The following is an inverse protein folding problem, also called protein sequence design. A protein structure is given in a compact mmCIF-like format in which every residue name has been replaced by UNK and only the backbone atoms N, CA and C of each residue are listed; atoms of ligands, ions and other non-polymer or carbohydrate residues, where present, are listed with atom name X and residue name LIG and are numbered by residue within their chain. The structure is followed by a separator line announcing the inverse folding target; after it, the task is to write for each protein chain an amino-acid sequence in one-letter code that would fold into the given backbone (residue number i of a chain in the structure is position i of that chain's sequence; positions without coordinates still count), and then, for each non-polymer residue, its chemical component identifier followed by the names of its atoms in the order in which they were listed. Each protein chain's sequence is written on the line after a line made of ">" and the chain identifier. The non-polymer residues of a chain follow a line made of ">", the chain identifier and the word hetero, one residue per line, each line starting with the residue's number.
data_IF_572662962933
#
_entry.id   IF_572662962933
#
_cell.length_a   1.000
_cell.length_b   1.000
_cell.length_c   1.000
_cell.angle_alpha   90.00
_cell.angle_beta   90.00
_cell.angle_gamma   90.00
#
_symmetry.space_group_name_H-M   'P 1'
#
loop_
_entity.id
_entity.type
_entity.pdbx_description
1 polymer ?
#
# COMPACT_ATOMS: atom_id res chain seq x y z
N UNK A 1 22.23 1.07 -16.22
CA UNK A 1 20.93 0.34 -15.62
C UNK A 1 19.67 0.40 -17.16
N UNK A 2 19.01 -0.51 -16.89
CA UNK A 2 18.03 -1.16 -18.06
C UNK A 2 17.02 0.03 -18.22
N UNK A 3 17.54 1.45 -17.95
CA UNK A 3 16.60 2.70 -18.44
C UNK A 3 16.15 2.41 -19.42
N UNK A 4 16.58 2.53 -20.66
CA UNK A 4 15.57 2.70 -21.75
C UNK A 4 14.28 1.71 -22.02
N UNK A 5 14.54 0.54 -21.40
CA UNK A 5 13.28 -0.70 -21.30
C UNK A 5 12.10 -0.75 -20.54
N UNK A 6 12.23 0.30 -20.01
CA UNK A 6 10.82 0.73 -19.19
C UNK A 6 10.45 2.36 -18.99
N UNK A 7 9.09 2.38 -18.38
CA UNK A 7 8.75 3.96 -18.18
C UNK A 7 8.46 3.88 -16.64
N UNK A 8 8.77 5.23 -16.31
CA UNK A 8 9.06 5.08 -14.77
C UNK A 8 8.45 6.16 -14.53
N UNK A 9 7.46 6.13 -13.66
CA UNK A 9 6.69 7.32 -12.86
C UNK A 9 7.31 7.62 -11.62
N UNK A 10 7.52 8.56 -10.86
CA UNK A 10 8.25 8.78 -9.61
C UNK A 10 7.16 10.00 -8.95
N UNK A 11 6.65 9.15 -7.96
CA UNK A 11 6.00 9.75 -6.79
C UNK A 11 6.77 10.52 -5.14
N UNK A 12 6.69 11.96 -5.38
CA UNK A 12 6.87 12.25 -4.25
C UNK A 12 6.76 12.81 -3.33
N UNK A 13 6.18 12.54 -2.01
CA UNK A 13 5.79 12.89 -0.73
C UNK A 13 6.53 13.98 -0.19
N UNK A 14 6.57 15.64 -0.48
CA UNK A 14 7.25 16.51 0.01
C UNK A 14 7.54 16.43 1.07
N UNK A 15 6.18 15.99 2.41
CA UNK A 15 6.68 16.23 3.63
C UNK A 15 7.85 15.31 4.58
N UNK A 16 7.29 14.08 3.85
CA UNK A 16 7.81 12.77 4.65
C UNK A 16 9.32 12.84 3.81
N UNK A 17 9.49 13.25 2.73
CA UNK A 17 10.66 12.84 1.86
C UNK A 17 10.30 11.14 0.82
N UNK A 18 9.21 10.42 1.17
CA UNK A 18 9.49 9.22 0.85
C UNK A 18 8.81 9.71 -0.97
N UNK A 19 9.96 9.16 -1.94
CA UNK A 19 9.88 8.66 -3.14
C UNK A 19 9.43 6.89 -3.29
N UNK A 20 7.74 6.98 -4.41
CA UNK A 20 7.89 5.34 -4.68
C UNK A 20 7.98 5.83 -6.42
N UNK A 21 8.56 5.01 -6.75
CA UNK A 21 9.05 4.59 -8.23
C UNK A 21 8.30 3.60 -8.77
N UNK A 22 7.18 4.39 -9.52
CA UNK A 22 6.51 2.88 -10.49
C UNK A 22 7.09 2.29 -11.62
N UNK A 23 7.37 1.67 -11.76
CA UNK A 23 8.08 1.25 -13.11
C UNK A 23 7.40 -0.12 -14.10
N UNK A 24 6.70 0.39 -15.42
CA UNK A 24 6.57 -0.41 -15.98
C UNK A 24 7.23 -0.74 -17.06
N UNK A 25 7.73 -2.32 -17.08
CA UNK A 25 9.02 -2.79 -17.93
C UNK A 25 8.18 -3.28 -19.29
N UNK A 26 9.22 -3.51 -20.41
CA UNK A 26 8.23 -4.27 -21.73
C UNK A 26 7.80 -5.24 -21.56
N UNK A 27 8.99 -6.07 -21.04
CA UNK A 27 8.66 -7.10 -20.39
C UNK A 27 8.19 -7.97 -19.27
N UNK A 28 7.23 -8.46 -19.31
CA UNK A 28 6.52 -8.86 -18.17
C UNK A 28 6.51 -10.41 -17.83
N UNK A 29 7.67 -10.93 -17.92
CA UNK A 29 7.66 -12.27 -17.16
C UNK A 29 6.63 -13.08 -15.78
N UNK A 30 6.29 -12.11 -15.28
CA UNK A 30 5.20 -12.13 -14.59
C UNK A 30 4.21 -11.64 -14.31
N UNK A 31 2.90 -11.47 -14.32
CA UNK A 31 1.81 -10.31 -14.98
C UNK A 31 1.39 -10.33 -13.63
N UNK A 32 1.39 -11.18 -12.38
CA UNK A 32 0.46 -10.58 -11.10
C UNK A 32 1.96 -10.54 -9.98
N UNK A 33 1.27 -9.92 -9.09
CA UNK A 33 2.46 -9.78 -7.88
C UNK A 33 1.69 -11.28 -7.07
N UNK A 34 2.65 -12.15 -6.07
CA UNK A 34 2.23 -12.85 -5.54
C UNK A 34 3.43 -12.64 -3.90
N UNK A 35 2.80 -12.48 -3.34
CA UNK A 35 3.90 -11.96 -1.72
C UNK A 35 4.37 -12.69 -1.12
N UNK A 36 3.77 -13.94 -1.40
CA UNK A 36 4.79 -15.44 -0.78
C UNK A 36 6.26 -15.71 -1.61
N UNK A 37 6.07 -14.92 -2.55
CA UNK A 37 8.16 -15.01 -3.03
C UNK A 37 8.51 -14.69 -2.90
N UNK A 38 9.96 -14.52 -3.07
CA UNK A 38 11.32 -13.40 -2.56
C UNK A 38 10.96 -12.25 -2.74
N UNK A 39 10.86 -11.46 -2.06
CA UNK A 39 10.88 -10.03 -2.33
C UNK A 39 9.56 -9.13 -1.23
N UNK A 40 9.15 -8.40 -1.62
CA UNK A 40 8.00 -7.18 -0.74
C UNK A 40 6.87 -8.49 -0.12
N UNK A 41 6.63 -8.39 0.93
CA UNK A 41 5.07 -8.73 1.16
C UNK A 41 4.58 -8.11 1.41
N UNK A 42 4.44 -6.32 2.27
CA UNK A 42 3.48 -5.88 1.82
C UNK A 42 4.47 -4.09 2.17
N UNK A 43 3.45 -2.85 2.04
CA UNK A 43 3.90 -1.42 2.07
C UNK A 43 2.72 -1.19 3.27
N UNK A 44 2.90 -0.69 4.37
CA UNK A 44 2.09 0.24 5.55
C UNK A 44 2.33 1.52 5.35
N UNK A 45 0.95 2.44 5.22
CA UNK A 45 0.90 3.96 5.72
C UNK A 45 0.58 4.24 7.05
N UNK A 46 1.31 5.02 7.46
CA UNK A 46 0.77 4.75 8.98
C UNK A 46 -0.67 6.25 8.79
N UNK A 47 -1.61 6.09 9.81
CA UNK A 47 -2.64 7.13 9.55
C UNK A 47 -2.58 7.46 11.02
N UNK A 48 -3.21 9.23 11.35
CA UNK A 48 -2.42 9.26 12.72
C UNK A 48 -3.55 9.22 13.40
N UNK A 49 -4.77 9.27 13.54
CA UNK A 49 -6.34 8.64 13.86
C UNK A 49 -7.08 7.14 13.10
N UNK A 50 -7.28 6.74 14.67
CA UNK A 50 -7.80 5.39 13.94
C UNK A 50 -9.22 5.44 13.08
N UNK A 51 -10.00 6.86 13.72
CA UNK A 51 -11.12 7.00 13.12
C UNK A 51 -10.87 7.19 11.35
N UNK A 52 -9.48 7.59 10.72
CA UNK A 52 -9.29 7.58 9.71
C UNK A 52 -8.97 6.67 8.65
N UNK A 53 -9.21 5.58 9.35
CA UNK A 53 -9.27 4.14 8.50
C UNK A 53 -10.46 3.87 8.37
N UNK A 54 -11.78 4.19 8.77
CA UNK A 54 -12.97 4.07 8.31
C UNK A 54 -13.21 5.14 7.14
N UNK A 55 -12.52 6.26 7.50
CA UNK A 55 -12.40 7.30 5.95
C UNK A 55 -11.98 6.70 4.98
N UNK A 56 -11.16 6.25 5.11
CA UNK A 56 -10.13 5.42 3.92
C UNK A 56 -11.20 4.22 3.43
N UNK A 57 -11.51 3.53 3.82
CA UNK A 57 -12.24 2.17 3.45
C UNK A 57 -13.24 2.76 3.00
N UNK A 58 -14.07 3.78 3.33
CA UNK A 58 -15.30 4.65 2.68
C UNK A 58 -14.59 4.98 0.95
N UNK A 59 -13.56 5.66 1.14
CA UNK A 59 -12.85 6.34 -0.28
C UNK A 59 -12.20 4.79 -1.13
N UNK A 60 -11.56 3.99 -0.51
CA UNK A 60 -11.36 2.82 -1.89
C UNK A 60 -12.40 1.89 -2.10
N UNK A 61 -13.95 2.06 -1.08
CA UNK A 61 -15.11 1.43 -1.74
C UNK A 61 -15.76 2.42 -3.01
N UNK A 62 -15.30 3.80 -2.72
CA UNK A 62 -15.86 4.91 -4.06
C UNK A 62 -14.65 4.56 -5.15
N UNK A 63 -14.06 4.19 -5.13
CA UNK A 63 -13.27 3.95 -6.51
C UNK A 63 -13.03 2.57 -6.61
N UNK A 64 -13.61 1.60 -5.97
CA UNK A 64 -13.97 0.42 -6.58
C UNK A 64 -12.68 -0.55 -6.15
N UNK A 65 -11.58 0.18 -5.33
CA UNK A 65 -10.28 -0.42 -5.10
C UNK A 65 -10.62 -2.35 -4.16
N UNK A 66 -9.96 -2.84 -4.13
CA UNK A 66 -10.03 -4.37 -2.96
C UNK A 66 -9.92 -3.99 -2.55
N UNK A 67 -10.81 -4.14 -1.25
CA UNK A 67 -10.02 -4.39 0.47
C UNK A 67 -10.75 -4.88 1.29
N UNK A 68 -10.17 -5.31 2.48
CA UNK A 68 -10.19 -5.43 3.85
C UNK A 68 -11.87 -4.76 4.07
N UNK A 69 -12.37 -4.82 5.27
CA UNK A 69 -12.66 -3.93 6.41
C UNK A 69 -11.63 -3.27 7.12
N UNK A 70 -11.67 -2.01 7.55
CA UNK A 70 -10.88 -1.63 8.44
C UNK A 70 -10.66 -2.81 10.23
N UNK A 71 -9.93 -3.36 10.46
CA UNK A 71 -10.03 -4.59 11.58
C UNK A 71 -8.96 -4.32 12.64
N UNK A 72 -9.49 -4.22 13.91
CA UNK A 72 -8.26 -4.12 15.04
C UNK A 72 -7.90 -5.46 15.95
N UNK A 73 -6.41 -4.88 15.63
CA UNK A 73 -5.92 -6.15 16.30
C UNK A 73 -4.98 -5.68 18.16
N UNK A 74 -4.65 -6.43 18.58
CA UNK A 74 -4.04 -6.20 19.67
C UNK A 74 -3.06 -5.45 19.72
N UNK A 75 -2.65 -4.66 18.54
CA UNK A 75 -1.30 -3.82 18.15
C UNK A 75 -1.62 -2.73 17.79
N UNK A 76 -2.80 -2.88 17.40
CA UNK A 76 -3.21 -1.42 16.28
C UNK A 76 -4.64 -2.26 15.67
N UNK A 77 -4.63 -1.08 14.19
CA UNK A 77 -5.99 -1.50 13.35
C UNK A 77 -5.33 -1.57 12.57
N UNK A 78 -6.13 -1.94 11.38
CA UNK A 78 -5.15 -2.31 9.77
C UNK A 78 -6.24 -2.28 8.83
N UNK A 79 -6.01 -1.41 7.89
CA UNK A 79 -7.32 -1.49 6.40
C UNK A 79 -6.14 -2.40 5.06
N UNK A 80 -6.42 -3.05 4.54
CA UNK A 80 -5.78 -3.89 3.97
C UNK A 80 -6.42 -3.31 2.45
N UNK A 81 -5.02 -3.63 1.13
CA UNK A 81 -5.93 -3.22 0.26
C UNK A 81 -5.04 -3.74 -1.19
N UNK A 82 -5.39 -3.98 -2.09
CA UNK A 82 -4.56 -4.56 -3.43
C UNK A 82 -4.64 -3.28 -4.32
N UNK A 83 -3.61 -2.81 -4.75
CA UNK A 83 -3.13 -2.08 -6.51
C UNK A 83 -3.88 -3.47 -7.23
N UNK A 84 -3.44 -2.22 -8.49
CA UNK A 84 -4.20 -3.30 -10.21
C UNK A 84 -3.16 -4.63 -10.33
N UNK A 85 -2.02 -4.02 -9.37
CA UNK A 85 -0.87 -5.31 -10.29
C UNK A 85 -0.46 -6.73 -8.92
N UNK A 86 -1.68 -6.41 -7.72
CA UNK A 86 -1.74 -7.09 -6.45
C UNK A 86 -1.15 -7.19 -5.70
N UNK A 87 -0.45 -6.12 -5.53
CA UNK A 87 0.72 -5.62 -4.11
C UNK A 87 0.54 -5.35 -3.36
N UNK A 88 0.39 -5.91 -1.93
CA UNK A 88 -0.45 -5.48 -0.68
C UNK A 88 0.05 -4.04 -0.23
N UNK A 89 -0.95 -3.24 -0.18
CA UNK A 89 -0.74 -1.77 0.84
C UNK A 89 -1.52 -2.22 1.82
N UNK A 90 -1.29 -1.52 3.28
CA UNK A 90 -2.11 -1.22 4.54
C UNK A 90 -2.01 0.20 4.79
N UNK A 91 -3.27 0.36 5.55
CA UNK A 91 -3.26 1.64 5.83
C UNK A 91 -3.59 1.11 7.49
N UNK A 92 -2.21 1.79 8.56
CA UNK A 92 -2.25 1.37 9.57
C UNK A 92 -1.95 1.79 10.94
N UNK A 93 -2.99 2.11 12.01
CA UNK A 93 -3.00 3.03 13.10
C UNK A 93 -2.09 1.92 14.21
N UNK A 94 -1.34 2.54 14.86
CA UNK A 94 -0.92 1.45 16.56
C UNK A 94 -1.65 2.23 17.30
N UNK A 95 -2.10 1.05 18.12
CA UNK A 95 -3.01 1.14 19.19
C UNK A 95 -1.70 2.41 20.37
N UNK A 96 -1.99 3.09 20.69
CA UNK A 96 -1.44 3.86 22.06
C UNK A 96 -1.15 2.87 22.97
N UNK A 97 0.16 2.90 23.59
CA UNK A 97 0.50 1.78 24.40
C UNK A 97 -0.16 2.37 26.08
N UNK A 98 -0.69 1.76 26.79
CA UNK A 98 -1.27 2.59 27.81
C UNK A 98 -0.09 2.83 28.92
N UNK A 99 0.23 3.57 29.08
CA UNK A 99 1.10 3.58 30.45
C UNK A 99 0.17 3.25 32.12
#
# INVERSE_FOLDING_TARGET
>A
MDLDNRIMVVLVHRETGLIIGLNQHTALPITVFDDRNVGLDHIGFGVAERAELDEWEKHLSSLNVTHSPAEDTAHGSALVFRDPDNIQLEFWWPRPRGH
#
